data_IF_707855527251
#
_entry.id   IF_707855527251
#
_cell.length_a   1.000
_cell.length_b   1.000
_cell.length_c   1.000
_cell.angle_alpha   90.00
_cell.angle_beta   90.00
_cell.angle_gamma   90.00
#
_symmetry.space_group_name_H-M   'P 1'
#
loop_
_entity.id
_entity.type
_entity.pdbx_description
1 polymer ?
#
# COMPACT_ATOMS: atom_id res chain seq x y z
N UNK A 1 -22.25 -15.28 8.95
CA UNK A 1 -20.36 -15.57 8.85
C UNK A 1 -19.56 -14.82 7.69
N UNK A 2 -20.30 -14.12 6.84
CA UNK A 2 -20.16 -13.48 5.54
C UNK A 2 -19.35 -12.57 5.16
N UNK A 3 -19.00 -11.36 6.56
CA UNK A 3 -18.94 -9.75 6.47
C UNK A 3 -17.47 -9.70 6.30
N UNK A 4 -16.56 -10.38 7.09
CA UNK A 4 -14.82 -10.51 7.11
C UNK A 4 -14.61 -10.71 5.52
N UNK A 5 -15.16 -11.99 5.46
CA UNK A 5 -14.59 -12.30 4.18
C UNK A 5 -15.08 -11.21 2.50
N UNK A 6 -16.26 -10.90 2.95
CA UNK A 6 -16.68 -10.14 1.90
C UNK A 6 -15.91 -8.75 1.96
N UNK A 7 -15.29 -8.04 2.94
CA UNK A 7 -14.63 -7.57 3.38
C UNK A 7 -12.91 -7.16 2.69
N UNK A 8 -12.45 -8.69 2.91
CA UNK A 8 -10.96 -8.45 2.43
C UNK A 8 -11.60 -9.02 1.29
N UNK A 9 -12.23 -9.84 0.60
CA UNK A 9 -12.33 -9.65 -0.82
C UNK A 9 -12.69 -8.80 -1.84
N UNK A 10 -13.35 -7.28 -0.88
CA UNK A 10 -13.22 -6.08 -1.65
C UNK A 10 -11.99 -5.26 -1.54
N UNK A 11 -11.48 -5.78 -0.36
CA UNK A 11 -10.33 -5.27 -0.53
C UNK A 11 -9.02 -5.62 -0.94
N UNK A 12 -9.17 -6.88 -1.47
CA UNK A 12 -8.29 -7.23 -2.25
C UNK A 12 -8.44 -6.85 -3.96
N UNK A 13 -9.57 -6.66 -4.41
CA UNK A 13 -10.19 -6.83 -5.50
C UNK A 13 -9.92 -5.32 -5.76
N UNK A 14 -10.05 -4.19 -4.69
CA UNK A 14 -9.77 -2.69 -4.62
C UNK A 14 -8.25 -2.48 -4.70
N UNK A 15 -7.40 -2.94 -3.98
CA UNK A 15 -6.10 -3.40 -4.73
C UNK A 15 -5.51 -3.73 -5.73
N UNK A 16 -5.55 -4.84 -6.17
CA UNK A 16 -5.70 -5.39 -7.73
C UNK A 16 -6.35 -4.07 -8.39
N UNK A 17 -7.62 -3.80 -8.75
CA UNK A 17 -8.18 -2.50 -9.33
C UNK A 17 -6.56 -1.24 -9.03
N UNK A 18 -6.56 -1.02 -8.18
CA UNK A 18 -5.49 0.33 -8.18
C UNK A 18 -4.00 -0.21 -8.33
N UNK A 19 -3.66 -1.43 -8.38
CA UNK A 19 -2.38 -1.97 -9.03
C UNK A 19 -2.55 -1.61 -10.37
N UNK A 20 -3.58 -1.73 -11.15
CA UNK A 20 -3.44 -2.12 -12.30
C UNK A 20 -3.69 -0.63 -13.37
N UNK A 21 -4.39 0.16 -12.37
CA UNK A 21 -4.62 1.62 -12.79
C UNK A 21 -3.07 2.80 -12.71
N UNK A 22 -2.43 2.29 -11.45
CA UNK A 22 -0.93 2.85 -11.28
C UNK A 22 -0.04 2.32 -12.48
N UNK A 23 -0.33 1.15 -12.55
CA UNK A 23 0.58 0.22 -13.76
C UNK A 23 0.06 0.73 -15.26
N UNK A 24 -0.85 1.14 -15.62
CA UNK A 24 -1.57 1.92 -16.75
C UNK A 24 -0.75 3.51 -16.39
N UNK A 25 -0.67 3.69 -15.46
CA UNK A 25 -0.23 4.89 -15.20
C UNK A 25 1.28 4.89 -16.16
N UNK A 26 2.34 4.43 -14.97
CA UNK A 26 3.42 4.27 -15.19
C UNK A 26 3.92 4.16 -16.77
N UNK A 27 3.11 3.43 -17.06
CA UNK A 27 3.54 3.04 -19.15
C UNK A 27 3.37 4.08 -19.26
N UNK A 28 1.91 4.97 -19.39
CA UNK A 28 1.34 6.07 -19.93
C UNK A 28 2.82 7.34 -19.76
N UNK A 29 3.26 7.38 -18.29
CA UNK A 29 4.38 8.37 -18.16
C UNK A 29 5.45 7.97 -18.93
N UNK A 30 5.79 6.26 -19.24
CA UNK A 30 7.31 5.73 -19.55
C UNK A 30 7.32 6.50 -20.38
N UNK A 31 5.64 5.56 -21.62
CA UNK A 31 5.88 6.40 -23.02
C UNK A 31 5.90 7.86 -23.78
N UNK A 32 5.84 8.88 -22.45
CA UNK A 32 5.72 10.01 -22.33
C UNK A 32 7.24 10.37 -22.32
N UNK A 33 8.06 9.78 -21.42
CA UNK A 33 9.91 10.10 -21.12
C UNK A 33 10.62 9.48 -22.97
N UNK A 34 9.96 8.47 -22.87
CA UNK A 34 10.60 7.90 -24.20
C UNK A 34 10.25 8.84 -25.60
N UNK A 35 8.99 9.77 -25.58
CA UNK A 35 8.94 10.56 -26.44
C UNK A 35 9.73 11.82 -26.31
N UNK A 36 9.98 12.40 -24.89
CA UNK A 36 10.58 13.63 -25.29
C UNK A 36 12.10 12.93 -24.86
N UNK A 37 12.45 12.00 -24.69
CA UNK A 37 13.95 11.42 -24.86
C UNK A 37 14.36 11.29 -26.73
N UNK A 38 13.40 10.87 -27.20
CA UNK A 38 13.96 10.98 -28.92
C UNK A 38 13.94 12.34 -29.57
N UNK A 39 12.93 13.15 -28.75
CA UNK A 39 12.85 14.92 -29.35
C UNK A 39 14.16 15.87 -29.25
N UNK A 40 14.85 14.85 -27.63
CA UNK A 40 16.12 15.39 -27.46
C UNK A 40 17.68 15.05 -28.56
N UNK A 41 16.97 13.26 -28.63
CA UNK A 41 17.55 12.86 -29.36
C UNK A 41 18.25 13.32 -30.76
N UNK A 42 16.62 13.58 -31.35
CA UNK A 42 16.44 14.46 -32.94
C UNK A 42 17.38 15.52 -32.94
N UNK A 43 16.71 16.54 -31.80
CA UNK A 43 17.50 17.90 -31.89
C UNK A 43 19.01 17.90 -31.57
N UNK A 44 19.59 17.23 -30.63
CA UNK A 44 21.00 17.26 -31.32
C UNK A 44 21.64 16.45 -31.98
N UNK A 45 20.94 16.05 -33.11
CA UNK A 45 21.40 15.41 -34.17
C UNK A 45 21.53 16.83 -35.73
N UNK A 46 20.41 17.35 -35.75
CA UNK A 46 19.60 18.24 -36.12
C UNK A 46 20.54 20.00 -35.88
N UNK A 47 21.39 19.72 -34.56
CA UNK A 47 21.56 21.09 -33.90
C UNK A 47 20.66 22.27 -33.41
N UNK A 48 19.17 21.46 -33.46
CA UNK A 48 17.81 22.25 -32.84
C UNK A 48 18.41 22.77 -31.63
N UNK A 49 17.67 23.81 -30.59
CA UNK A 49 17.34 23.93 -29.38
C UNK A 49 16.89 22.56 -28.74
N UNK A 50 17.41 22.12 -27.18
CA UNK A 50 16.92 20.72 -26.38
C UNK A 50 15.39 21.57 -25.93
N UNK A 51 15.16 22.85 -26.05
CA UNK A 51 14.38 23.67 -24.88
C UNK A 51 12.87 23.07 -25.91
N UNK A 52 13.05 24.32 -27.18
CA UNK A 52 12.01 23.82 -27.85
C UNK A 52 11.65 22.74 -28.59
N UNK A 53 12.72 21.57 -28.24
CA UNK A 53 12.11 20.42 -29.02
C UNK A 53 11.51 19.67 -27.85
N UNK A 54 11.51 20.00 -26.50
CA UNK A 54 10.62 19.12 -25.63
C UNK A 54 9.61 19.82 -25.52
N UNK A 55 9.33 21.30 -25.44
CA UNK A 55 8.18 22.20 -25.51
C UNK A 55 7.34 21.84 -26.83
N UNK A 56 7.71 21.25 -27.88
CA UNK A 56 7.41 21.26 -29.32
C UNK A 56 6.40 19.38 -28.85
N UNK A 57 6.71 18.80 -28.33
CA UNK A 57 6.21 17.58 -28.37
C UNK A 57 5.28 17.33 -26.59
N UNK A 58 5.58 18.40 -25.62
CA UNK A 58 4.74 18.29 -24.64
C UNK A 58 5.40 19.76 -23.57
N UNK A 59 4.31 20.26 -23.66
CA UNK A 59 4.22 22.11 -22.84
C UNK A 59 5.38 22.17 -21.70
N UNK A 60 5.85 22.90 -21.56
CA UNK A 60 7.27 22.61 -20.05
C UNK A 60 6.42 23.35 -18.44
N UNK A 61 5.32 23.34 -19.02
CA UNK A 61 4.12 23.27 -17.79
C UNK A 61 3.79 21.70 -16.91
N UNK A 62 3.36 21.05 -18.43
CA UNK A 62 3.19 19.63 -18.19
C UNK A 62 4.10 18.49 -17.88
N UNK A 63 5.21 19.11 -18.34
CA UNK A 63 6.09 18.27 -18.33
C UNK A 63 6.91 18.19 -16.92
N UNK A 64 6.89 19.67 -16.56
CA UNK A 64 7.16 19.56 -14.82
C UNK A 64 6.12 18.81 -13.70
N UNK A 65 4.40 18.77 -14.13
CA UNK A 65 3.87 18.61 -13.57
C UNK A 65 3.65 16.64 -13.73
N UNK A 66 4.44 16.15 -15.24
CA UNK A 66 4.73 14.45 -15.30
C UNK A 66 5.49 14.52 -14.41
N UNK A 67 6.68 15.10 -14.20
CA UNK A 67 8.29 14.62 -13.33
C UNK A 67 7.57 14.71 -11.95
N UNK A 68 6.95 15.28 -11.25
CA UNK A 68 6.04 15.62 -10.07
C UNK A 68 5.38 14.19 -9.93
N UNK A 69 4.50 14.09 -10.77
CA UNK A 69 3.93 12.78 -10.39
C UNK A 69 4.52 11.43 -10.75
N UNK A 70 5.13 10.87 -12.00
CA UNK A 70 6.48 10.05 -11.79
C UNK A 70 7.20 9.89 -10.40
N UNK A 71 7.76 11.05 -10.51
CA UNK A 71 8.30 11.05 -8.92
C UNK A 71 7.35 10.77 -7.65
N UNK A 72 6.08 10.35 -7.71
CA UNK A 72 5.13 10.37 -6.71
C UNK A 72 4.66 8.81 -6.99
N UNK A 73 4.94 8.55 -8.56
CA UNK A 73 4.75 6.78 -8.80
C UNK A 73 5.56 5.90 -8.44
N UNK A 74 7.02 6.82 -8.39
CA UNK A 74 8.20 5.92 -8.39
C UNK A 74 8.35 5.26 -6.65
N UNK A 75 7.43 6.35 -5.35
CA UNK A 75 7.88 5.78 -4.21
C UNK A 75 7.71 4.56 -4.13
N UNK A 76 8.17 4.01 -3.56
CA UNK A 76 8.40 2.27 -3.04
C UNK A 76 7.22 1.88 -2.57
N UNK A 77 6.91 2.99 -1.06
CA UNK A 77 5.52 2.42 -0.44
C UNK A 77 4.37 2.81 -1.29
N UNK A 78 3.89 3.55 -2.28
CA UNK A 78 3.03 3.31 -2.91
C UNK A 78 2.43 2.24 -3.59
N UNK A 79 3.55 1.27 -3.48
CA UNK A 79 2.96 -0.50 -3.64
C UNK A 79 2.74 -1.34 -2.59
N UNK A 80 2.99 -0.69 -1.21
CA UNK A 80 3.06 -1.37 -0.01
C UNK A 80 1.70 -1.60 1.03
N UNK A 81 0.97 -3.05 0.61
CA UNK A 81 -0.33 -3.46 0.49
C UNK A 81 -0.54 -3.10 2.36
N UNK A 82 0.69 -3.13 3.03
CA UNK A 82 0.30 -2.75 4.70
C UNK A 82 -0.08 -1.48 4.86
N UNK A 83 0.14 -0.76 3.78
CA UNK A 83 -0.23 0.93 4.33
C UNK A 83 -1.87 1.02 4.29
N UNK A 84 -2.85 0.11 3.61
CA UNK A 84 -4.21 -0.09 3.74
C UNK A 84 -4.37 -0.55 5.10
N UNK A 85 -3.86 -1.52 5.44
CA UNK A 85 -3.83 -1.74 6.46
C UNK A 85 -4.07 -0.86 8.09
N UNK A 86 -3.16 -0.03 7.88
CA UNK A 86 -2.76 1.31 8.73
C UNK A 86 -4.10 2.27 8.86
N UNK A 87 -4.36 2.53 7.42
CA UNK A 87 -5.34 3.27 7.25
C UNK A 87 -6.54 2.71 7.39
N UNK A 88 -7.53 1.48 7.98
CA UNK A 88 -8.15 0.91 8.16
C UNK A 88 -8.22 0.01 9.55
N UNK A 89 -6.70 1.00 10.75
CA UNK A 89 -6.43 0.30 11.98
C UNK A 89 -7.34 0.82 12.62
N UNK A 90 -7.69 2.17 12.69
CA UNK A 90 -8.75 3.33 13.23
C UNK A 90 -9.65 2.24 13.32
N UNK A 91 -10.51 2.03 12.00
CA UNK A 91 -12.07 1.37 12.29
C UNK A 91 -11.55 -0.17 12.73
N UNK A 92 -10.94 -0.50 12.44
CA UNK A 92 -11.13 -2.33 13.33
C UNK A 92 -10.53 -2.06 15.10
N UNK A 93 -9.75 -1.10 15.21
CA UNK A 93 -9.62 -1.00 16.51
C UNK A 93 -10.98 -0.25 17.27
N UNK A 94 -11.92 -0.02 17.06
CA UNK A 94 -13.12 0.71 17.08
C UNK A 94 -14.04 -0.24 17.70
N UNK A 95 -14.02 -1.54 16.50
CA UNK A 95 -14.97 -2.48 16.88
C UNK A 95 -14.30 -3.83 17.45
N UNK A 96 -12.82 -4.16 17.64
CA UNK A 96 -12.68 -5.23 18.04
C UNK A 96 -12.63 -5.78 19.55
N UNK A 97 -13.24 -4.64 20.94
CA UNK A 97 -13.15 -4.95 21.67
C UNK A 97 -14.40 -6.19 22.04
N UNK A 98 -15.50 -5.41 20.95
CA UNK A 98 -16.79 -5.80 21.67
C UNK A 98 -16.65 -7.06 20.95
N UNK A 99 -15.87 -7.12 19.36
CA UNK A 99 -15.71 -8.24 18.69
C UNK A 99 -15.22 -9.40 19.06
N UNK A 100 -14.24 -9.01 20.30
CA UNK A 100 -13.24 -10.07 20.99
C UNK A 100 -13.81 -10.99 22.32
N UNK A 101 -14.87 -9.79 22.47
CA UNK A 101 -15.76 -10.09 23.82
C UNK A 101 -17.09 -10.87 23.44
N UNK A 102 -17.58 -10.74 21.85
CA UNK A 102 -19.03 -11.76 21.68
C UNK A 102 -18.35 -13.23 21.48
N UNK A 103 -17.14 -13.25 20.55
CA UNK A 103 -16.64 -14.55 20.09
C UNK A 103 -15.93 -15.37 20.49
N UNK A 104 -16.43 -16.77 20.97
CA UNK A 104 -15.56 -17.59 21.60
C UNK A 104 -14.67 -18.52 20.31
N UNK A 105 -13.05 -17.81 20.05
CA UNK A 105 -12.10 -18.39 19.56
C UNK A 105 -11.78 -19.92 20.28
N UNK A 106 -11.67 -21.08 19.13
CA UNK A 106 -11.02 -21.98 19.94
C UNK A 106 -10.15 -22.00 18.70
N UNK A 107 -9.22 -22.81 19.05
CA UNK A 107 -7.82 -22.87 18.30
C UNK A 107 -7.40 -24.49 18.16
N UNK A 108 -6.87 -25.12 16.74
CA UNK A 108 -7.01 -26.03 16.75
C UNK A 108 -4.73 -26.14 17.20
N UNK A 109 -4.08 -27.19 17.25
CA UNK A 109 -2.59 -27.11 17.86
C UNK A 109 -2.09 -26.38 17.02
N UNK A 110 -2.03 -26.48 15.97
CA UNK A 110 -1.12 -25.60 14.76
C UNK A 110 -1.14 -23.90 14.64
N UNK A 111 -2.51 -23.80 15.57
CA UNK A 111 -2.84 -22.60 15.71
C UNK A 111 -2.85 -21.40 17.32
N UNK A 112 -2.05 -22.01 17.62
CA UNK A 112 -2.31 -22.04 19.65
C UNK A 112 -1.45 -20.55 20.02
N UNK A 113 -0.64 -20.17 19.23
CA UNK A 113 0.40 -19.13 18.99
C UNK A 113 -0.71 -17.96 18.75
N UNK A 114 -1.58 -18.12 17.74
CA UNK A 114 -2.75 -16.72 17.12
C UNK A 114 -3.57 -16.76 18.31
N UNK A 115 -4.12 -18.06 19.07
CA UNK A 115 -4.97 -17.80 20.32
C UNK A 115 -4.59 -17.01 21.25
N UNK A 116 -3.16 -17.31 22.30
CA UNK A 116 -2.04 -16.58 23.00
C UNK A 116 -2.11 -14.85 22.35
N UNK A 117 -2.14 -15.05 21.32
CA UNK A 117 -2.10 -13.10 21.04
C UNK A 117 -3.50 -12.66 21.14
N UNK A 118 -4.18 -13.39 20.91
CA UNK A 118 -5.99 -13.18 20.68
C UNK A 118 -6.37 -12.60 22.49
N UNK A 119 -5.37 -13.66 23.21
CA UNK A 119 -5.69 -13.15 24.88
C UNK A 119 -4.93 -12.30 25.02
N UNK A 120 -3.97 -12.30 24.88
CA UNK A 120 -2.81 -10.93 24.76
C UNK A 120 -3.28 -9.67 24.43
N UNK A 121 -4.36 -9.30 23.51
CA UNK A 121 -5.17 -8.41 22.96
C UNK A 121 -6.09 -8.46 23.19
N UNK A 122 -7.07 -9.25 23.95
CA UNK A 122 -8.33 -9.26 25.09
C UNK A 122 -7.98 -8.09 26.55
N UNK A 123 -6.65 -9.30 27.01
CA UNK A 123 -6.45 -8.39 27.89
C UNK A 123 -5.64 -6.77 27.70
N UNK A 124 -4.72 -6.23 26.63
CA UNK A 124 -4.61 -5.07 26.14
C UNK A 124 -6.20 -3.89 26.22
N UNK A 125 -7.00 -4.76 25.56
CA UNK A 125 -8.27 -3.69 25.59
C UNK A 125 -8.82 -3.60 26.84
N UNK A 126 -8.87 -4.66 27.95
CA UNK A 126 -9.85 -4.85 29.05
C UNK A 126 -8.47 -3.93 30.01
N UNK A 127 -7.42 -4.16 30.05
CA UNK A 127 -6.24 -3.28 31.00
C UNK A 127 -6.21 -1.77 30.03
N UNK A 128 -6.89 -1.21 28.92
CA UNK A 128 -6.50 -0.15 27.75
C UNK A 128 -5.19 0.43 28.01
N UNK A 129 -4.65 -1.11 27.60
CA UNK A 129 -2.93 -0.82 26.99
C UNK A 129 -2.56 -0.17 25.83
N UNK A 130 -1.71 0.98 25.59
CA UNK A 130 -1.29 0.91 23.97
C UNK A 130 -0.77 0.89 23.58
N UNK A 131 0.12 0.32 23.85
CA UNK A 131 1.65 -0.89 23.69
C UNK A 131 1.64 -2.00 23.82
N UNK A 132 1.95 -3.01 22.61
CA UNK A 132 2.02 -4.23 22.86
C UNK A 132 3.04 -4.74 23.93
N UNK A 133 2.57 -6.36 24.46
CA UNK A 133 3.60 -6.37 25.37
C UNK A 133 5.06 -7.00 24.94
N UNK A 134 5.88 -7.24 25.46
CA UNK A 134 7.22 -7.75 24.71
C UNK A 134 7.02 -9.26 24.50
N UNK A 135 6.46 -9.80 25.64
CA UNK A 135 5.80 -11.22 25.62
C UNK A 135 4.70 -11.45 24.33
N UNK A 136 4.02 -10.61 23.57
CA UNK A 136 2.88 -10.91 23.11
C UNK A 136 3.68 -12.26 21.62
N UNK A 137 2.70 -12.76 21.69
CA UNK A 137 3.40 -14.00 20.32
C UNK A 137 3.31 -13.65 18.75
N UNK A 138 4.32 -13.42 18.29
CA UNK A 138 4.22 -12.84 17.14
C UNK A 138 5.07 -13.92 15.79
N UNK A 139 4.96 -15.11 16.31
CA UNK A 139 5.59 -16.51 15.38
C UNK A 139 5.02 -16.66 13.90
N UNK A 140 3.13 -16.94 14.24
CA UNK A 140 2.84 -16.61 13.31
C UNK A 140 2.70 -15.48 12.40
N UNK A 141 3.17 -14.79 12.86
CA UNK A 141 3.47 -13.25 11.68
C UNK A 141 4.22 -13.45 10.60
N UNK A 142 3.47 -13.44 9.36
CA UNK A 142 4.75 -13.64 8.00
C UNK A 142 5.70 -12.46 7.89
N UNK A 143 6.70 -13.23 7.43
CA UNK A 143 8.10 -12.03 7.66
C UNK A 143 8.14 -10.71 6.80
N UNK A 144 7.22 -10.38 5.65
CA UNK A 144 6.48 -9.48 5.13
C UNK A 144 6.07 -8.23 5.97
N UNK A 145 5.23 -9.06 7.26
CA UNK A 145 4.09 -7.93 7.67
C UNK A 145 5.21 -7.37 9.16
N UNK A 146 6.52 -7.87 9.31
CA UNK A 146 6.76 -7.40 10.58
C UNK A 146 7.73 -6.14 10.46
N UNK A 147 7.55 -5.00 8.80
CA UNK A 147 7.96 -4.07 8.93
C UNK A 147 6.76 -2.98 9.69
N UNK A 148 5.94 -3.63 10.29
CA UNK A 148 4.96 -2.33 10.59
C UNK A 148 3.86 -3.35 12.12
N UNK A 149 4.88 -4.57 12.80
CA UNK A 149 4.40 -4.81 14.00
C UNK A 149 5.15 -4.37 15.08
#
# INVERSE_FOLDING_TARGET
ECILSSLFSRAKRTQAERLQQTGKLIQSKLKQYVTVGQALLNARESGEDPWAAIEDVLPWQEFINSVEETRFLSRKDNFDPLHLITEKYSTLRKYAPRMLSVLQFRAAPAAMQLSDALDTVRDMYRKQLRKVPPSAPIGFIPESWRKVV
#
